data_IF_318745819149
#
_entry.id   IF_318745819149
#
_cell.length_a   1.000
_cell.length_b   1.000
_cell.length_c   1.000
_cell.angle_alpha   90.00
_cell.angle_beta   90.00
_cell.angle_gamma   90.00
#
_symmetry.space_group_name_H-M   'P 1'
#
loop_
_entity.id
_entity.type
_entity.pdbx_description
1 polymer ?
#
# COMPACT_ATOMS: atom_id res chain seq x y z
N UNK A 1 -13.19 -15.97 -16.01
CA UNK A 1 -12.47 -16.14 -17.34
C UNK A 1 -11.15 -16.63 -16.26
N UNK A 2 -10.30 -16.22 -15.70
CA UNK A 2 -9.11 -16.90 -15.17
C UNK A 2 -9.24 -18.35 -14.63
N UNK A 3 -10.40 -19.18 -14.51
CA UNK A 3 -11.02 -19.81 -14.11
C UNK A 3 -10.99 -21.70 -15.09
N UNK A 4 -10.97 -20.77 -16.17
CA UNK A 4 -11.12 -21.52 -17.64
C UNK A 4 -9.79 -21.27 -18.39
N UNK A 5 -9.59 -19.83 -18.73
CA UNK A 5 -8.74 -19.75 -19.95
C UNK A 5 -7.48 -19.56 -19.44
N UNK A 6 -6.90 -20.36 -20.35
CA UNK A 6 -5.13 -20.65 -20.27
C UNK A 6 -4.35 -19.81 -21.53
N UNK A 7 -5.40 -19.04 -22.14
CA UNK A 7 -4.25 -18.24 -23.00
C UNK A 7 -3.96 -16.98 -22.41
N UNK A 8 -2.23 -16.45 -22.50
CA UNK A 8 -2.06 -15.39 -21.79
C UNK A 8 -2.51 -14.21 -22.83
N UNK A 9 -2.70 -14.27 -23.73
CA UNK A 9 -3.21 -13.08 -24.28
C UNK A 9 -4.27 -12.29 -24.17
N UNK A 10 -4.93 -13.49 -23.81
CA UNK A 10 -6.50 -13.43 -23.34
C UNK A 10 -6.87 -12.50 -21.85
N UNK A 11 -5.88 -13.28 -20.69
CA UNK A 11 -5.76 -13.16 -19.54
C UNK A 11 -5.28 -12.08 -19.34
N UNK A 12 -4.20 -11.36 -20.16
CA UNK A 12 -3.36 -10.36 -20.08
C UNK A 12 -4.61 -9.31 -20.74
N UNK A 13 -5.33 -9.06 -21.83
CA UNK A 13 -6.05 -7.77 -22.05
C UNK A 13 -7.05 -8.20 -21.26
N UNK A 14 -8.01 -8.70 -20.88
CA UNK A 14 -9.04 -8.87 -20.19
C UNK A 14 -8.71 -8.17 -18.60
N UNK A 15 -7.50 -8.78 -17.98
CA UNK A 15 -7.07 -8.53 -16.91
C UNK A 15 -6.80 -7.44 -16.64
N UNK A 16 -5.95 -6.68 -17.62
CA UNK A 16 -5.82 -5.21 -17.83
C UNK A 16 -7.01 -4.16 -18.02
N UNK A 17 -7.82 -4.51 -18.66
CA UNK A 17 -8.85 -4.16 -19.16
C UNK A 17 -10.02 -3.65 -17.73
N UNK A 18 -9.92 -4.99 -16.73
CA UNK A 18 -10.74 -5.16 -15.57
C UNK A 18 -10.20 -4.71 -14.53
N UNK A 19 -9.01 -4.76 -14.71
CA UNK A 19 -8.45 -3.73 -13.31
C UNK A 19 -8.06 -2.37 -13.05
N UNK A 20 -8.27 -1.97 -14.34
CA UNK A 20 -7.96 -0.34 -14.89
C UNK A 20 -9.54 -0.19 -14.74
N UNK A 21 -10.51 -0.73 -14.95
CA UNK A 21 -11.83 -0.08 -14.11
C UNK A 21 -12.34 -0.53 -12.45
N UNK A 22 -11.71 -1.43 -12.19
CA UNK A 22 -12.26 -2.00 -10.40
C UNK A 22 -11.12 -1.32 -9.81
N UNK A 23 -9.69 -0.54 -10.20
CA UNK A 23 -9.00 0.29 -9.59
C UNK A 23 -9.04 1.39 -9.29
N UNK A 24 -10.26 1.94 -9.78
CA UNK A 24 -11.28 3.25 -8.72
C UNK A 24 -11.90 3.25 -7.34
N UNK A 25 -12.18 2.33 -7.12
CA UNK A 25 -13.20 1.52 -6.50
C UNK A 25 -12.20 1.77 -4.69
N UNK A 26 -10.93 1.42 -4.73
CA UNK A 26 -10.49 1.84 -3.62
C UNK A 26 -10.13 3.36 -3.31
N UNK A 27 -9.49 3.94 -3.47
CA UNK A 27 -9.63 5.41 -3.54
C UNK A 27 -11.22 5.94 -3.31
N UNK A 28 -12.01 6.15 -3.78
CA UNK A 28 -13.67 6.48 -4.14
C UNK A 28 -14.20 6.18 -2.98
N UNK A 29 -13.90 4.41 -2.10
CA UNK A 29 -14.06 4.36 -0.92
C UNK A 29 -13.88 5.22 0.52
N UNK A 30 -12.06 5.35 0.18
CA UNK A 30 -11.55 6.13 1.25
C UNK A 30 -12.19 8.05 1.57
N UNK A 31 -12.53 8.23 -0.22
CA UNK A 31 -13.15 9.75 0.24
C UNK A 31 -14.32 9.88 0.36
N UNK A 32 -14.99 8.86 0.23
CA UNK A 32 -16.58 8.88 0.51
C UNK A 32 -16.20 8.50 2.23
N UNK A 33 -15.41 7.76 2.96
CA UNK A 33 -15.01 7.12 4.06
C UNK A 33 -14.87 8.57 4.98
N UNK A 34 -14.21 9.28 4.40
CA UNK A 34 -13.44 10.71 4.78
C UNK A 34 -15.13 12.02 4.76
N UNK A 35 -15.44 12.03 3.73
CA UNK A 35 -16.86 12.67 3.89
C UNK A 35 -17.62 12.49 4.80
N UNK A 36 -17.90 10.99 4.98
CA UNK A 36 -19.07 10.46 6.08
C UNK A 36 -18.47 10.68 7.92
N UNK A 37 -17.01 10.54 8.14
CA UNK A 37 -16.21 10.59 8.94
C UNK A 37 -16.19 12.78 9.71
N UNK A 38 -16.91 13.60 8.19
CA UNK A 38 -16.33 14.98 8.52
C UNK A 38 -18.05 15.58 8.40
N UNK A 39 -18.58 14.48 7.75
CA UNK A 39 -20.27 14.93 8.28
C UNK A 39 -20.90 14.22 9.90
N UNK A 40 -20.18 13.50 9.95
CA UNK A 40 -20.58 12.82 11.52
C UNK A 40 -19.97 13.08 13.04
N UNK A 41 -18.85 14.20 12.88
CA UNK A 41 -18.10 14.99 13.48
C UNK A 41 -17.45 14.19 13.96
N UNK A 42 -16.82 12.77 13.52
CA UNK A 42 -16.09 11.84 14.13
C UNK A 42 -14.49 12.03 13.75
N UNK A 43 -13.38 11.41 14.37
CA UNK A 43 -12.16 11.20 14.19
C UNK A 43 -11.74 11.10 13.08
N UNK A 44 -11.50 11.96 11.48
CA UNK A 44 -11.26 11.67 10.33
C UNK A 44 -9.69 10.70 10.53
N UNK A 45 -8.94 11.19 11.29
CA UNK A 45 -7.63 10.34 10.76
C UNK A 45 -7.94 8.72 11.85
N UNK A 46 -8.03 8.64 12.91
CA UNK A 46 -8.57 7.55 12.88
C UNK A 46 -9.49 6.69 12.54
N UNK A 47 -10.95 7.61 11.86
CA UNK A 47 -12.04 6.65 11.25
C UNK A 47 -10.82 6.03 9.70
N UNK A 48 -10.16 7.23 9.43
CA UNK A 48 -9.33 6.69 8.25
C UNK A 48 -8.54 5.57 8.21
N UNK A 49 -7.96 5.30 9.34
CA UNK A 49 -6.67 4.46 9.44
C UNK A 49 -7.14 3.31 9.91
N UNK A 50 -8.54 3.46 11.03
CA UNK A 50 -9.02 1.87 10.62
C UNK A 50 -9.41 1.41 9.72
N UNK A 51 -10.07 1.81 8.64
CA UNK A 51 -10.44 1.45 7.33
C UNK A 51 -9.24 0.67 6.65
N UNK A 52 -8.29 1.56 6.73
CA UNK A 52 -6.82 1.12 6.48
C UNK A 52 -6.50 0.14 6.99
N UNK A 53 -6.42 -0.06 8.05
CA UNK A 53 -5.89 -1.48 8.52
C UNK A 53 -6.66 -2.47 8.56
N UNK A 54 -8.07 -2.53 7.75
CA UNK A 54 -8.69 -3.77 7.11
C UNK A 54 -8.08 -3.92 5.91
N UNK A 55 -7.55 -3.05 4.99
CA UNK A 55 -6.76 -4.12 4.28
C UNK A 55 -5.41 -4.42 4.33
N UNK A 56 -5.08 -4.02 5.24
CA UNK A 56 -3.82 -5.05 6.12
C UNK A 56 -3.86 -6.39 6.37
N UNK A 57 -5.27 -6.22 7.79
CA UNK A 57 -5.62 -7.40 7.44
C UNK A 57 -6.24 -8.46 6.60
N UNK A 58 -6.62 -7.73 5.34
CA UNK A 58 -7.38 -8.77 4.19
C UNK A 58 -5.72 -9.55 3.88
N UNK A 59 -4.83 -8.50 4.14
CA UNK A 59 -3.21 -9.41 3.29
C UNK A 59 -2.87 -9.99 4.15
N UNK A 60 -3.16 -9.96 5.29
CA UNK A 60 -2.63 -11.25 6.30
C UNK A 60 -3.53 -12.27 5.73
N UNK A 61 -5.11 -12.63 5.80
CA UNK A 61 -5.66 -13.57 5.78
C UNK A 61 -5.77 -13.95 4.40
N UNK A 62 -5.58 -13.25 3.47
CA UNK A 62 -5.79 -13.74 1.51
C UNK A 62 -4.60 -14.33 1.15
N UNK A 63 -3.53 -14.10 1.08
CA UNK A 63 -2.61 -14.94 0.46
C UNK A 63 -2.39 -16.36 1.07
N UNK A 64 -2.20 -16.42 2.25
CA UNK A 64 -2.45 -17.90 3.04
C UNK A 64 -4.00 -18.78 2.55
N UNK A 65 -5.20 -17.91 2.57
CA UNK A 65 -6.28 -18.86 2.27
C UNK A 65 -5.86 -19.19 0.64
N UNK A 66 -5.43 -18.27 -0.13
CA UNK A 66 -5.68 -18.18 -1.36
C UNK A 66 -5.01 -19.56 -2.14
N UNK A 67 -4.11 -19.79 -1.11
CA UNK A 67 -2.16 -20.95 -1.60
C UNK A 67 -3.26 -21.93 -0.79
N UNK A 68 -3.65 -21.77 0.42
CA UNK A 68 -4.36 -23.67 0.92
C UNK A 68 -5.32 -23.74 -0.49
N UNK A 69 -6.61 -23.05 -0.69
CA UNK A 69 -7.44 -23.46 -2.23
C UNK A 69 -6.90 -24.02 -3.37
N UNK A 70 -5.34 -22.96 -3.22
CA UNK A 70 -5.06 -22.83 -4.48
C UNK A 70 -4.58 -24.67 -4.88
N UNK A 71 -3.47 -24.95 -3.42
CA UNK A 71 -2.71 -26.64 -3.41
C UNK A 71 -3.50 -27.27 -3.01
N UNK A 72 -4.20 -27.25 -1.64
CA UNK A 72 -5.18 -28.26 -1.00
C UNK A 72 -6.39 -28.53 -2.01
N UNK A 73 -6.95 -27.47 -3.29
CA UNK A 73 -8.11 -28.33 -4.12
C UNK A 73 -7.65 -27.87 -5.67
N UNK A 74 -7.80 -26.63 -5.90
CA UNK A 74 -7.01 -26.59 -7.59
C UNK A 74 -7.38 -24.56 -7.39
N UNK A 75 -6.73 -24.14 -8.33
CA UNK A 75 -6.56 -23.00 -9.09
C UNK A 75 -7.65 -22.57 -9.59
N UNK A 76 -8.53 -23.56 -10.11
CA UNK A 76 -10.19 -23.29 -10.42
C UNK A 76 -11.04 -23.12 -9.67
N UNK A 77 -10.81 -23.32 -7.90
CA UNK A 77 -11.70 -23.79 -6.95
C UNK A 77 -11.60 -21.96 -6.39
N UNK A 78 -9.97 -21.82 -6.47
CA UNK A 78 -9.62 -20.54 -5.70
C UNK A 78 -9.80 -19.26 -6.57
N UNK A 79 -10.52 -18.91 -7.74
CA UNK A 79 -10.57 -18.22 -8.59
C UNK A 79 -12.30 -18.19 -8.11
N UNK A 80 -12.73 -19.02 -8.26
CA UNK A 80 -14.60 -19.44 -7.86
C UNK A 80 -14.82 -18.37 -6.48
N UNK A 81 -13.81 -19.37 -6.01
CA UNK A 81 -13.99 -18.84 -4.13
C UNK A 81 -14.14 -16.91 -4.44
N UNK A 82 -13.15 -17.00 -4.87
CA UNK A 82 -12.74 -15.49 -4.77
C UNK A 82 -13.56 -14.30 -6.19
N UNK A 83 -14.25 -14.70 -6.92
CA UNK A 83 -15.36 -14.71 -7.62
C UNK A 83 -17.08 -14.39 -6.77
N UNK A 84 -17.14 -15.67 -5.84
CA UNK A 84 -18.58 -15.33 -5.36
C UNK A 84 -18.19 -14.29 -4.21
N UNK A 85 -16.72 -14.17 -3.59
CA UNK A 85 -16.90 -13.19 -2.76
C UNK A 85 -16.85 -11.63 -3.30
N UNK A 86 -16.25 -11.32 -4.16
CA UNK A 86 -16.75 -10.57 -5.14
C UNK A 86 -18.22 -10.33 -5.55
N UNK A 87 -18.82 -11.06 -5.91
CA UNK A 87 -20.32 -10.78 -5.61
C UNK A 87 -21.24 -10.72 -4.64
N UNK A 88 -20.57 -11.15 -3.53
CA UNK A 88 -21.56 -11.28 -2.48
C UNK A 88 -21.07 -9.44 -1.71
N UNK A 89 -19.57 -9.37 -2.19
CA UNK A 89 -19.55 -7.69 -1.07
C UNK A 89 -20.23 -6.80 -2.12
N UNK A 90 -20.28 -7.00 -4.11
CA UNK A 90 -21.28 -6.65 -4.79
C UNK A 90 -22.77 -6.11 -4.34
N UNK A 91 -23.21 -7.18 -3.76
CA UNK A 91 -24.98 -7.28 -3.24
C UNK A 91 -24.47 -6.62 -1.70
N UNK A 92 -24.12 -6.70 -0.92
CA UNK A 92 -24.17 -5.99 0.54
C UNK A 92 -23.77 -4.20 0.14
N UNK A 93 -22.91 -4.09 -0.85
CA UNK A 93 -22.68 -2.45 -1.52
C UNK A 93 -23.71 -1.92 -1.99
N UNK A 94 -24.13 -2.98 -2.93
CA UNK A 94 -25.91 -2.36 -3.50
C UNK A 94 -27.19 -2.03 -2.31
N UNK A 95 -27.07 -2.84 -1.58
CA UNK A 95 -28.07 -3.45 -0.60
C UNK A 95 -27.77 -2.09 0.55
N UNK A 96 -26.75 -1.94 1.14
CA UNK A 96 -26.39 -1.53 2.47
C UNK A 96 -25.38 -0.17 1.85
N UNK A 97 -25.05 0.02 1.15
CA UNK A 97 -24.03 1.38 0.65
C UNK A 97 -25.35 2.99 0.43
N UNK A 98 -25.97 3.63 1.60
CA UNK A 98 -26.34 4.67 0.68
C UNK A 98 -26.12 5.55 0.10
N UNK A 99 -26.88 5.92 -1.15
CA UNK A 99 -27.20 6.89 -2.03
C UNK A 99 -26.69 8.34 -1.39
N UNK A 100 -25.41 8.69 -1.07
CA UNK A 100 -24.82 10.33 -0.46
C UNK A 100 -25.02 10.94 -1.55
N UNK A 101 -26.32 11.73 -2.01
CA UNK A 101 -26.59 13.26 -2.82
C UNK A 101 -25.24 14.00 -2.30
N UNK A 102 -24.84 14.03 -3.56
CA UNK A 102 -23.19 15.23 -3.81
C UNK A 102 -23.62 16.37 -3.72
N UNK A 103 -24.02 17.10 -2.17
CA UNK A 103 -24.41 18.10 -1.50
C UNK A 103 -22.44 18.68 -2.28
N UNK A 104 -22.36 19.51 -3.11
CA UNK A 104 -21.28 20.43 -3.40
C UNK A 104 -21.13 21.46 -2.03
N UNK A 105 -20.12 21.41 -1.36
CA UNK A 105 -20.31 21.93 0.06
C UNK A 105 -20.05 23.62 -0.47
N UNK A 106 -21.03 24.74 -0.80
CA UNK A 106 -20.83 25.75 -0.45
C UNK A 106 -19.28 26.13 0.28
N UNK A 107 -18.49 26.33 -0.24
CA UNK A 107 -17.26 26.63 0.75
C UNK A 107 -17.03 28.22 1.10
N UNK A 108 -18.35 28.62 2.19
CA UNK A 108 -18.67 29.70 2.99
C UNK A 108 -17.90 30.33 3.84
N UNK A 109 -16.64 29.28 4.40
CA UNK A 109 -15.43 29.99 4.89
C UNK A 109 -14.45 30.34 4.08
N UNK A 110 -13.59 31.48 3.87
CA UNK A 110 -12.53 31.52 3.78
C UNK A 110 -11.63 30.95 4.18
N UNK A 111 -10.83 29.57 3.71
CA UNK A 111 -9.62 29.22 4.72
C UNK A 111 -8.70 29.82 4.16
N UNK A 112 -7.60 30.47 4.98
CA UNK A 112 -6.28 31.38 4.42
C UNK A 112 -5.72 30.15 3.44
N UNK A 113 -6.03 30.92 2.10
CA UNK A 113 -5.54 30.19 1.02
C UNK A 113 -3.95 30.34 0.84
N UNK A 114 -3.40 29.40 1.49
CA UNK A 114 -1.76 29.89 0.96
C UNK A 114 -1.42 29.91 -0.71
N UNK A 115 -0.82 30.52 -0.77
CA UNK A 115 -0.79 30.43 -2.47
C UNK A 115 -0.27 29.54 -2.88
N UNK A 116 -1.24 29.70 -4.01
CA UNK A 116 -1.74 28.07 -4.88
C UNK A 116 -0.36 27.40 -5.54
N UNK A 117 0.49 28.24 -5.85
CA UNK A 117 2.01 27.65 -6.40
C UNK A 117 2.86 26.95 -5.69
N UNK A 118 2.48 27.34 -4.46
CA UNK A 118 3.42 26.16 -3.20
C UNK A 118 2.75 25.15 -2.65
N UNK A 119 1.24 25.25 -2.44
CA UNK A 119 1.14 23.60 -2.40
C UNK A 119 1.10 22.97 -3.60
N UNK A 120 0.89 23.37 -5.05
CA UNK A 120 0.81 22.19 -6.43
C UNK A 120 2.61 22.19 -6.17
N UNK A 121 3.49 22.58 -5.76
CA UNK A 121 5.28 22.18 -5.71
C UNK A 121 4.81 20.99 -4.37
N UNK A 122 4.17 21.32 -2.90
CA UNK A 122 4.39 20.35 -2.02
C UNK A 122 3.68 19.08 -2.20
N UNK A 123 2.58 19.10 -3.02
CA UNK A 123 1.85 18.25 -3.73
C UNK A 123 2.56 16.63 -4.68
N UNK A 124 3.44 17.71 -5.35
CA UNK A 124 4.55 17.26 -6.50
C UNK A 124 5.57 16.23 -6.13
N UNK A 125 5.77 17.30 -5.11
CA UNK A 125 7.29 16.61 -4.17
C UNK A 125 6.61 15.30 -3.42
N UNK A 126 5.43 15.52 -2.68
CA UNK A 126 4.91 14.33 -1.55
C UNK A 126 4.74 13.25 -2.88
N UNK A 127 4.18 13.46 -4.05
CA UNK A 127 3.86 12.53 -5.14
C UNK A 127 5.48 11.68 -5.39
N UNK A 128 6.57 12.30 -5.00
CA UNK A 128 7.73 12.00 -5.65
C UNK A 128 8.05 10.71 -4.73
N UNK A 129 7.82 11.50 -3.36
CA UNK A 129 8.38 10.89 -2.02
C UNK A 129 8.03 9.63 -1.54
N UNK A 130 6.58 9.73 -2.08
CA UNK A 130 5.81 8.43 -1.72
C UNK A 130 5.92 7.48 -2.58
N UNK A 131 5.97 7.86 -4.39
CA UNK A 131 6.00 7.16 -5.36
C UNK A 131 7.62 6.15 -5.01
N UNK A 132 8.51 7.27 -4.43
CA UNK A 132 10.09 6.13 -3.60
C UNK A 132 9.87 5.22 -3.19
N UNK A 133 9.22 5.61 -2.27
CA UNK A 133 8.73 4.99 -0.72
C UNK A 133 8.03 3.75 -0.99
N UNK A 134 7.00 3.80 -2.32
CA UNK A 134 6.34 2.66 -2.75
C UNK A 134 7.61 1.70 -3.54
N UNK A 135 8.33 2.15 -4.56
CA UNK A 135 8.85 2.01 -5.25
C UNK A 135 10.29 0.96 -4.61
N UNK A 136 10.27 1.59 -3.65
CA UNK A 136 11.56 0.80 -2.18
C UNK A 136 10.75 -0.53 -2.02
N UNK A 137 9.69 -0.66 -1.59
CA UNK A 137 8.17 -1.34 -1.09
C UNK A 137 8.48 -2.87 -1.89
N UNK A 138 8.34 -1.86 -3.59
CA UNK A 138 7.80 -2.99 -4.13
C UNK A 138 9.09 -4.06 -4.89
N UNK A 139 10.46 -3.35 -4.52
CA UNK A 139 11.29 -4.13 -4.80
C UNK A 139 11.62 -4.64 -3.55
N UNK A 140 11.35 -4.81 -2.68
CA UNK A 140 11.37 -5.55 -1.62
C UNK A 140 10.72 -6.94 -1.69
N UNK A 141 9.22 -6.84 -2.09
CA UNK A 141 8.69 -7.82 -2.52
C UNK A 141 8.42 -8.73 -3.00
N UNK A 142 9.51 -8.38 -4.39
CA UNK A 142 9.10 -9.18 -5.30
C UNK A 142 10.29 -9.75 -4.86
N UNK A 143 11.64 -9.37 -4.67
CA UNK A 143 13.02 -9.82 -4.32
C UNK A 143 13.46 -10.58 -3.02
N UNK A 144 12.76 -10.25 -1.96
CA UNK A 144 12.66 -10.97 -1.12
C UNK A 144 12.79 -12.51 -0.76
N UNK A 145 11.66 -12.97 -1.73
CA UNK A 145 11.17 -14.52 -1.45
C UNK A 145 12.23 -15.63 -1.99
N UNK A 146 13.12 -14.44 -3.13
CA UNK A 146 14.26 -15.66 -4.30
C UNK A 146 15.54 -14.95 -3.48
N UNK A 147 15.08 -13.76 -2.90
CA UNK A 147 16.65 -13.47 -1.68
C UNK A 147 17.19 -14.50 -0.74
N UNK A 148 15.92 -15.11 -0.04
CA UNK A 148 15.88 -16.07 0.99
C UNK A 148 15.51 -17.70 0.46
N UNK A 149 15.88 -17.39 -0.60
CA UNK A 149 15.65 -19.06 -1.65
C UNK A 149 17.10 -19.54 -2.11
N UNK A 150 17.51 -18.56 -3.31
CA UNK A 150 17.99 -18.49 -3.89
C UNK A 150 19.99 -17.82 -3.19
N UNK A 151 19.67 -17.46 -2.24
CA UNK A 151 21.12 -16.76 -2.15
C UNK A 151 21.54 -17.22 -0.18
N UNK A 152 20.03 -17.14 0.76
CA UNK A 152 20.28 -17.54 2.21
C UNK A 152 20.11 -19.17 1.89
N UNK A 153 19.90 -19.68 1.23
CA UNK A 153 19.23 -20.92 1.03
C UNK A 153 18.45 -21.48 2.27
N UNK A 154 17.49 -20.68 2.54
CA UNK A 154 16.73 -20.86 3.53
C UNK A 154 15.01 -21.15 2.73
N UNK A 155 14.20 -21.53 4.03
CA UNK A 155 12.84 -22.35 3.41
C UNK A 155 12.00 -21.25 2.57
N UNK A 156 11.13 -21.38 1.51
CA UNK A 156 10.47 -20.37 0.95
C UNK A 156 9.08 -20.16 1.93
N UNK A 157 8.76 -21.40 2.93
CA UNK A 157 7.60 -21.22 4.20
C UNK A 157 8.24 -19.56 4.92
N UNK A 158 9.41 -19.51 5.02
CA UNK A 158 10.10 -18.19 5.56
C UNK A 158 9.82 -16.90 5.09
N UNK A 159 9.72 -16.91 4.00
CA UNK A 159 9.23 -15.74 2.84
C UNK A 159 7.50 -15.43 3.45
N UNK A 160 6.88 -16.33 3.19
CA UNK A 160 5.49 -15.95 3.79
C UNK A 160 5.15 -15.57 5.34
N UNK A 161 6.34 -16.47 6.31
CA UNK A 161 5.76 -15.68 7.62
C UNK A 161 6.76 -14.25 7.63
N UNK A 162 7.53 -13.93 7.08
CA UNK A 162 7.85 -12.60 7.23
C UNK A 162 6.44 -11.45 6.17
N UNK A 163 6.00 -11.83 5.11
CA UNK A 163 4.64 -11.47 4.89
C UNK A 163 3.83 -11.21 5.76
N UNK A 164 3.55 -12.44 6.47
CA UNK A 164 2.58 -12.34 7.20
C UNK A 164 2.56 -11.42 8.79
N UNK A 165 3.92 -11.49 9.18
CA UNK A 165 4.37 -10.89 10.34
C UNK A 165 4.36 -9.29 10.29
N UNK A 166 4.93 -9.12 8.43
CA UNK A 166 4.90 -7.63 8.22
C UNK A 166 3.38 -6.99 8.35
N UNK A 167 2.81 -7.66 7.97
CA UNK A 167 1.22 -7.04 7.49
C UNK A 167 0.63 -7.08 8.98
N UNK A 168 0.83 -7.83 9.92
CA UNK A 168 0.27 -7.71 11.06
C UNK A 168 0.57 -6.97 11.69
N UNK A 169 2.07 -6.82 11.90
CA UNK A 169 2.93 -5.25 13.07
C UNK A 169 2.38 -4.51 11.94
N UNK A 170 1.77 -4.20 10.89
CA UNK A 170 1.86 -2.45 10.04
C UNK A 170 0.49 -2.22 10.75
N UNK A 171 -0.35 -3.06 11.36
CA UNK A 171 -2.14 -2.77 11.73
C UNK A 171 -1.71 -1.40 13.00
N UNK A 172 -0.88 -2.33 13.84
CA UNK A 172 -0.82 -1.91 15.01
C UNK A 172 0.01 -0.11 14.35
N UNK A 173 1.37 -0.16 14.25
CA UNK A 173 2.19 1.14 13.79
C UNK A 173 1.27 1.88 12.75
N UNK A 174 0.41 1.65 12.12
CA UNK A 174 -0.63 2.26 11.44
C UNK A 174 -1.68 3.14 12.51
N UNK A 175 -1.84 2.79 13.44
CA UNK A 175 -3.04 3.00 14.86
C UNK A 175 -2.30 3.77 15.28
N UNK A 176 -0.74 3.38 16.15
CA UNK A 176 0.03 4.12 16.62
C UNK A 176 0.58 5.86 15.92
N UNK A 177 0.65 5.32 14.58
CA UNK A 177 1.10 6.36 13.70
C UNK A 177 -0.29 7.73 13.54
N UNK A 178 -1.42 6.79 13.65
CA UNK A 178 -2.33 7.90 13.68
C UNK A 178 -3.26 8.65 14.69
N UNK A 179 -2.72 7.85 16.06
CA UNK A 179 -2.96 8.82 17.20
C UNK A 179 -2.02 9.77 17.54
N UNK A 180 -0.76 9.53 17.20
CA UNK A 180 0.77 10.72 17.32
C UNK A 180 0.77 11.76 16.23
N UNK A 181 -0.07 11.55 14.90
CA UNK A 181 -0.14 12.31 14.12
C UNK A 181 -0.27 13.95 14.33
N UNK A 182 -0.88 14.27 15.42
CA UNK A 182 -1.84 15.13 15.65
C UNK A 182 -0.46 15.92 16.56
N UNK A 183 0.16 15.32 17.30
CA UNK A 183 1.41 15.64 18.33
C UNK A 183 2.37 15.48 17.50
N UNK A 184 2.85 14.49 16.64
CA UNK A 184 4.29 15.05 15.98
C UNK A 184 4.26 15.56 14.89
N UNK A 185 2.96 15.69 13.67
CA UNK A 185 2.86 15.84 12.61
C UNK A 185 3.13 15.15 11.48
N UNK A 186 2.75 15.56 10.67
CA UNK A 186 2.93 14.26 9.15
C UNK A 186 4.29 14.33 8.87
N UNK A 187 5.16 15.23 8.43
CA UNK A 187 6.39 15.33 8.06
C UNK A 187 7.38 14.68 8.98
N UNK A 188 7.55 14.67 9.97
CA UNK A 188 7.87 14.30 11.21
C UNK A 188 7.76 12.82 10.90
N UNK A 189 6.69 12.07 10.83
CA UNK A 189 6.07 10.86 10.87
C UNK A 189 6.07 10.34 9.81
N UNK A 190 6.64 11.10 8.17
CA UNK A 190 6.97 10.40 7.03
C UNK A 190 8.42 10.33 7.18
N UNK A 191 9.58 11.40 7.85
CA UNK A 191 10.66 11.14 7.69
C UNK A 191 11.36 10.02 8.35
N UNK A 192 10.48 9.48 9.77
CA UNK A 192 10.58 8.41 10.88
C UNK A 192 10.15 7.28 9.89
N UNK A 193 9.70 7.11 9.20
CA UNK A 193 9.40 6.10 7.82
C UNK A 193 10.05 5.96 7.11
N UNK A 194 10.88 6.79 6.39
CA UNK A 194 11.88 6.75 5.18
C UNK A 194 13.28 6.22 6.42
N UNK A 195 13.60 6.86 7.46
CA UNK A 195 14.67 6.36 8.02
C UNK A 195 14.58 4.63 8.26
N UNK A 196 12.69 4.37 8.91
CA UNK A 196 12.72 2.75 9.40
C UNK A 196 13.03 2.19 8.17
N UNK A 197 12.66 2.41 7.32
CA UNK A 197 12.96 2.01 5.62
C UNK A 197 13.60 1.45 5.25
N UNK A 198 15.40 2.83 5.61
CA UNK A 198 16.25 2.56 5.30
C UNK A 198 17.32 1.82 6.56
N UNK A 199 17.00 1.61 8.07
CA UNK A 199 17.74 0.82 8.66
C UNK A 199 17.12 -0.59 8.34
N UNK A 200 15.89 -0.79 7.98
CA UNK A 200 15.13 -2.12 7.62
C UNK A 200 16.05 -2.87 6.44
N UNK A 201 16.13 -2.26 5.29
CA UNK A 201 16.82 -2.60 3.86
C UNK A 201 18.58 -2.79 4.41
N UNK A 202 19.08 -2.11 5.54
CA UNK A 202 20.66 -1.64 5.35
C UNK A 202 20.51 -3.06 6.44
N UNK A 203 19.90 -3.57 7.52
CA UNK A 203 19.89 -4.42 8.47
C UNK A 203 19.83 -5.83 7.91
N UNK A 204 18.54 -6.60 6.45
CA UNK A 204 18.39 -7.10 6.22
C UNK A 204 19.54 -7.53 5.31
N UNK A 205 20.42 -6.55 4.55
CA UNK A 205 21.89 -6.98 3.76
C UNK A 205 22.73 -7.65 4.96
N UNK A 206 22.56 -7.42 6.42
CA UNK A 206 23.82 -8.16 7.39
C UNK A 206 23.08 -9.51 7.79
N UNK A 207 21.65 -9.63 7.90
CA UNK A 207 20.74 -10.98 8.85
C UNK A 207 21.29 -12.06 7.52
N UNK A 208 21.66 -13.36 8.31
CA UNK A 208 21.88 -14.41 7.64
C UNK A 208 21.06 -15.64 8.57
N UNK A 209 20.31 -15.08 9.32
CA UNK A 209 19.25 -15.88 10.52
C UNK A 209 17.87 -15.36 10.57
N UNK A 210 16.67 -16.82 10.13
CA UNK A 210 15.87 -16.55 10.06
C UNK A 210 14.77 -15.77 11.42
N UNK A 211 15.53 -15.74 12.51
CA UNK A 211 15.13 -14.99 13.33
C UNK A 211 15.09 -13.84 13.45
N UNK A 212 16.59 -12.94 12.84
CA UNK A 212 16.69 -11.61 12.91
C UNK A 212 15.90 -11.07 11.27
N UNK A 213 15.61 -11.95 10.92
CA UNK A 213 14.74 -11.40 9.36
C UNK A 213 13.23 -11.16 10.15
N UNK A 214 13.09 -12.38 11.13
CA UNK A 214 11.31 -11.53 11.47
C UNK A 214 11.44 -10.63 12.25
N UNK A 215 12.51 -10.22 12.98
CA UNK A 215 12.48 -9.56 14.33
C UNK A 215 12.51 -8.01 13.06
N UNK A 216 13.52 -8.08 12.24
CA UNK A 216 13.86 -6.67 11.49
C UNK A 216 12.62 -6.25 10.99
N UNK A 217 10.95 -6.98 10.34
CA UNK A 217 9.82 -6.63 10.09
C UNK A 217 9.27 -6.11 10.81
N UNK A 218 9.68 -5.07 11.96
CA UNK A 218 8.96 -4.55 13.17
C UNK A 218 9.47 -3.21 12.16
N UNK A 219 10.87 -3.13 11.62
CA UNK A 219 11.11 -1.74 11.07
C UNK A 219 10.49 -1.77 9.64
N UNK A 220 10.16 -2.85 9.59
CA UNK A 220 9.26 -2.57 8.04
C UNK A 220 8.30 -2.17 8.62
N UNK A 221 7.63 -2.69 9.24
CA UNK A 221 6.40 -2.19 9.71
C UNK A 221 6.16 -1.10 10.13
N UNK A 222 6.55 -0.42 10.79
CA UNK A 222 6.98 1.05 10.73
C UNK A 222 6.81 1.94 9.82
N UNK A 223 7.80 1.25 8.76
CA UNK A 223 7.84 1.99 7.27
C UNK A 223 6.58 2.25 6.61
N UNK A 224 6.11 1.20 6.87
CA UNK A 224 4.69 0.47 5.85
C UNK A 224 3.53 1.10 6.48
N UNK A 225 3.13 1.06 7.78
CA UNK A 225 2.10 1.70 8.63
C UNK A 225 2.35 2.87 8.86
N UNK A 226 3.10 3.89 8.75
CA UNK A 226 3.14 5.55 8.63
C UNK A 226 2.80 5.71 7.06
N UNK A 227 3.47 5.13 6.12
CA UNK A 227 2.98 5.35 4.64
C UNK A 227 1.75 5.22 4.36
N UNK A 228 1.22 3.61 4.89
CA UNK A 228 -0.28 3.77 4.86
C UNK A 228 -0.87 4.20 5.34
N UNK A 229 -0.97 4.69 6.44
CA UNK A 229 -1.73 5.65 7.23
C UNK A 229 -1.89 6.97 7.49
N UNK A 230 -1.05 7.37 7.21
CA UNK A 230 -0.39 9.16 7.43
C UNK A 230 -0.51 9.61 5.18
N UNK A 231 0.48 8.55 4.52
CA UNK A 231 0.44 9.13 3.44
C UNK A 231 -0.74 9.89 2.78
N UNK A 232 -1.78 9.13 2.32
CA UNK A 232 -2.93 9.62 2.32
C UNK A 232 -3.84 10.94 2.43
N UNK A 233 -3.75 10.78 4.06
CA UNK A 233 -4.21 11.98 4.87
C UNK A 233 -3.32 13.37 4.62
N UNK A 234 -2.20 12.91 4.59
CA UNK A 234 -1.23 14.30 4.17
C UNK A 234 -1.73 15.04 2.47
N UNK A 235 -1.91 13.97 1.30
CA UNK A 235 -2.37 14.17 0.13
C UNK A 235 -3.82 14.78 0.22
N UNK A 236 -4.64 14.83 0.98
CA UNK A 236 -6.25 14.93 1.49
C UNK A 236 -5.92 16.18 2.21
N UNK A 237 -4.90 16.48 2.57
CA UNK A 237 -4.97 17.90 3.29
C UNK A 237 -4.15 19.25 2.62
N UNK A 238 -3.14 18.63 1.79
CA UNK A 238 -2.58 19.55 0.86
C UNK A 238 -3.83 20.06 -0.11
N UNK A 239 -4.88 18.93 -0.46
CA UNK A 239 -5.77 19.37 -1.41
C UNK A 239 -7.17 18.97 -1.28
N UNK A 240 -7.36 19.93 0.35
CA UNK A 240 -8.65 19.72 0.64
C UNK A 240 -10.38 19.64 -0.07
N UNK A 241 -9.93 20.37 -1.22
CA UNK A 241 -11.23 20.82 -1.79
C UNK A 241 -11.51 19.63 -2.99
N UNK A 242 -10.38 18.83 -3.10
CA UNK A 242 -10.25 17.87 -4.36
C UNK A 242 -9.97 16.63 -3.27
N UNK A 243 -10.73 16.45 -2.36
CA UNK A 243 -10.60 14.99 -1.39
C UNK A 243 -10.37 13.47 -2.28
N UNK A 244 -11.32 13.52 -3.06
CA UNK A 244 -11.25 12.40 -4.33
C UNK A 244 -9.93 12.23 -5.40
N UNK A 245 -9.58 13.39 -5.67
CA UNK A 245 -8.51 13.74 -6.50
C UNK A 245 -6.77 13.84 -5.75
N UNK A 246 -6.82 13.67 -4.52
CA UNK A 246 -6.09 14.00 -3.25
C UNK A 246 -5.59 12.08 -3.43
N UNK A 247 -6.73 11.56 -2.62
CA UNK A 247 -7.12 9.86 -2.84
C UNK A 247 -6.42 9.00 -3.66
N UNK A 248 -6.81 9.65 -5.09
CA UNK A 248 -6.40 9.05 -6.28
C UNK A 248 -5.23 9.37 -6.63
N UNK A 249 -4.67 10.43 -6.26
CA UNK A 249 -3.11 10.90 -6.42
C UNK A 249 -1.97 9.91 -5.93
N UNK A 250 -2.64 9.48 -4.48
CA UNK A 250 -1.86 8.73 -3.11
C UNK A 250 -2.37 7.49 -3.96
N UNK A 251 -3.32 6.83 -4.42
CA UNK A 251 -3.06 5.55 -5.14
C UNK A 251 -2.52 5.33 -6.03
N UNK A 252 -2.39 6.54 -6.61
CA UNK A 252 -1.09 6.11 -8.19
C UNK A 252 0.08 6.26 -7.45
N UNK A 253 0.64 6.84 -6.16
CA UNK A 253 1.80 6.46 -5.87
C UNK A 253 2.62 5.18 -5.85
N UNK A 254 1.66 4.01 -5.72
CA UNK A 254 1.76 2.85 -5.26
C UNK A 254 1.73 1.79 -6.70
N UNK A 255 1.50 2.41 -7.56
CA UNK A 255 1.35 1.78 -8.79
C UNK A 255 2.22 1.85 -9.87
N UNK A 256 2.57 4.08 -9.58
CA UNK A 256 3.90 3.97 -9.87
C UNK A 256 5.41 3.63 -9.38
N UNK A 257 5.31 3.41 -8.33
CA UNK A 257 5.93 2.85 -7.35
C UNK A 257 6.22 0.92 -8.05
N UNK A 258 4.70 0.47 -8.50
CA UNK A 258 5.34 -0.98 -8.95
C UNK A 258 6.03 -0.95 -10.24
N UNK A 259 5.19 0.20 -11.31
CA UNK A 259 6.28 0.39 -12.58
C UNK A 259 7.40 0.54 -11.98
N UNK A 260 8.15 1.34 -11.29
CA UNK A 260 9.43 1.03 -11.30
C UNK A 260 10.38 0.17 -10.72
N UNK A 261 9.62 -0.46 -9.52
CA UNK A 261 10.15 -1.83 -8.76
C UNK A 261 10.38 -3.06 -10.03
N UNK A 262 9.34 -2.65 -11.21
CA UNK A 262 9.41 -4.43 -11.85
C UNK A 262 10.18 -3.66 -13.12
N UNK A 263 10.23 -2.47 -13.14
CA UNK A 263 10.79 -1.95 -14.38
C UNK A 263 12.74 -2.17 -14.09
N UNK A 264 12.58 -2.11 -12.81
CA UNK A 264 14.56 -2.15 -12.00
C UNK A 264 14.80 -3.36 -12.16
N UNK A 265 13.50 -3.93 -11.81
CA UNK A 265 13.96 -5.91 -11.26
C UNK A 265 14.08 -6.34 -12.63
N UNK A 266 13.40 -6.18 -14.05
CA UNK A 266 13.70 -7.02 -15.05
C UNK A 266 14.98 -6.84 -15.63
N UNK A 267 15.58 -5.30 -14.76
CA UNK A 267 17.16 -4.77 -15.67
C UNK A 267 18.32 -5.72 -14.90
N UNK A 268 17.98 -5.17 -13.52
CA UNK A 268 19.14 -5.69 -12.48
C UNK A 268 19.08 -6.75 -11.98
N UNK A 269 18.19 -8.16 -12.56
CA UNK A 269 18.59 -9.23 -11.82
C UNK A 269 19.27 -9.73 -12.58
N UNK A 270 19.19 -9.94 -13.75
CA UNK A 270 20.06 -10.48 -15.02
C UNK A 270 21.40 -10.02 -15.10
N UNK A 271 21.84 -8.70 -14.16
CA UNK A 271 23.57 -8.48 -14.28
C UNK A 271 23.89 -7.78 -13.04
N UNK A 272 23.29 -7.79 -12.08
CA UNK A 272 23.85 -7.56 -10.49
C UNK A 272 23.08 -9.13 -9.75
N UNK A 273 23.56 -8.83 -8.36
CA UNK A 273 23.07 -9.65 -7.55
C UNK A 273 21.74 -8.76 -6.55
N UNK A 274 20.65 -9.95 -5.84
CA UNK A 274 19.63 -9.32 -4.91
C UNK A 274 20.58 -8.21 -3.79
N UNK A 275 21.65 -8.36 -3.06
CA UNK A 275 21.98 -7.60 -2.48
C UNK A 275 22.22 -5.34 -3.09
N UNK A 276 22.47 -5.92 -4.65
CA UNK A 276 22.34 -4.51 -5.01
C UNK A 276 21.07 -3.58 -5.04
N UNK A 277 19.62 -4.76 -5.24
CA UNK A 277 18.73 -4.47 -5.25
C UNK A 277 17.91 -3.48 -3.54
N UNK A 278 18.84 -3.99 -2.76
CA UNK A 278 18.71 -3.43 -1.57
C UNK A 278 19.13 -2.73 -1.06
N UNK A 279 20.46 -2.13 -1.74
CA UNK A 279 21.25 -0.77 -1.73
C UNK A 279 21.04 0.05 -2.66
N UNK A 280 19.93 -0.13 -3.68
CA UNK A 280 18.62 0.50 -4.68
C UNK A 280 17.42 0.76 -3.67
N UNK A 281 17.04 -0.48 -3.04
CA UNK A 281 16.23 0.54 -2.57
C UNK A 281 16.19 1.51 -1.09
N UNK A 282 17.79 1.86 -0.32
CA UNK A 282 17.93 2.26 0.61
C UNK A 282 18.15 4.05 -0.35
N UNK A 283 19.21 3.88 -1.78
CA UNK A 283 19.17 4.97 -2.60
C UNK A 283 17.88 5.54 -3.07
N UNK A 284 16.88 4.99 -2.91
CA UNK A 284 15.47 5.53 -3.45
C UNK A 284 14.92 6.22 -2.06
N UNK A 285 15.11 5.67 -0.67
CA UNK A 285 14.57 6.07 0.11
C UNK A 285 15.37 7.62 0.47
N UNK A 286 16.92 7.53 -0.04
CA UNK A 286 17.63 8.56 0.50
C UNK A 286 17.13 10.21 -0.04
N UNK A 287 16.75 10.02 -1.60
CA UNK A 287 16.59 10.74 -2.51
C UNK A 287 15.16 11.27 -1.81
N UNK A 288 14.62 10.72 -1.63
CA UNK A 288 12.77 10.80 -1.05
C UNK A 288 13.11 11.83 0.39
N UNK A 289 14.39 11.49 0.96
CA UNK A 289 14.14 12.44 2.71
C UNK A 289 14.43 13.94 2.42
#
# INVERSE_FOLDING_TARGET
LFAWNRNYFILLSTGVLLSSFASTANPQMFALAREHADRTGRETVMFSTFLRAQISLAWVIGPPLAYELAMGFSFKVMYLTAAIAFVVCGLIVWLFLPSIQRNIPVVTQPVEILPSTHRKRDTRLLFVVCSMMWAANNLYMINMPLFIIDELHLTDKLAGEMIGIAAGLEIPMMLIAGYYMKRIGKRLLMLIAIVSGMCFYASVLMATTPAVELELQILNAIFLGILCGIGMLYFQDLMPEKIGSATTLYANTSRVGWIIAGSVDGIMVEIWSYHALFWLAIGMLGIAM
#
